data_IF_813315617663
#
_entry.id   IF_813315617663
#
_cell.length_a   1.000
_cell.length_b   1.000
_cell.length_c   1.000
_cell.angle_alpha   90.00
_cell.angle_beta   90.00
_cell.angle_gamma   90.00
#
_symmetry.space_group_name_H-M   'P 1'
#
loop_
_entity.id
_entity.type
_entity.pdbx_description
1 polymer ?
#
# COMPACT_ATOMS: atom_id res chain seq x y z
N UNK A 1 -10.19 -11.24 6.90
CA UNK A 1 -8.89 -11.02 6.47
C UNK A 1 -8.38 -11.95 5.61
N UNK A 2 -8.21 -11.31 4.06
CA UNK A 2 -7.74 -12.35 3.46
C UNK A 2 -5.69 -12.73 3.49
N UNK A 3 -5.51 -13.95 3.33
CA UNK A 3 -4.22 -14.51 3.61
C UNK A 3 -2.94 -14.38 3.33
N UNK A 4 -1.89 -13.75 3.75
CA UNK A 4 -1.02 -12.99 3.13
C UNK A 4 -0.46 -14.20 1.70
N UNK A 5 -0.93 -15.39 1.69
CA UNK A 5 -0.31 -16.61 0.98
C UNK A 5 -0.91 -15.88 -0.69
N UNK A 6 -1.87 -15.28 -0.87
CA UNK A 6 -3.52 -14.64 -1.94
C UNK A 6 -2.63 -12.99 -2.32
N UNK A 7 -1.66 -12.59 -1.37
CA UNK A 7 -0.98 -11.48 -1.89
C UNK A 7 0.25 -11.85 -2.82
N UNK A 8 1.02 -13.30 -2.13
CA UNK A 8 2.23 -13.72 -3.03
C UNK A 8 1.74 -14.24 -4.20
N UNK A 9 0.64 -14.92 -4.60
CA UNK A 9 0.12 -14.90 -6.31
C UNK A 9 -0.29 -13.76 -6.94
N UNK A 10 -0.13 -12.56 -6.56
CA UNK A 10 -0.29 -11.44 -7.24
C UNK A 10 1.17 -10.68 -7.57
N UNK A 11 2.47 -11.08 -7.08
CA UNK A 11 3.84 -11.11 -7.90
C UNK A 11 4.12 -11.55 -8.46
N UNK A 12 3.78 -13.20 -8.41
CA UNK A 12 4.45 -14.04 -8.91
C UNK A 12 4.16 -14.01 -10.97
N UNK A 13 2.71 -13.45 -10.95
CA UNK A 13 2.17 -12.84 -12.22
C UNK A 13 2.29 -12.18 -13.02
N UNK A 14 3.28 -11.15 -12.19
CA UNK A 14 4.00 -9.78 -13.46
C UNK A 14 5.12 -10.92 -13.91
N UNK A 15 5.85 -11.23 -13.88
CA UNK A 15 7.29 -12.05 -14.17
C UNK A 15 7.81 -13.11 -15.08
N UNK A 16 6.27 -13.83 -15.48
CA UNK A 16 6.16 -14.83 -15.87
C UNK A 16 5.04 -15.00 -17.07
N UNK A 17 5.83 -13.80 -17.98
CA UNK A 17 5.21 -13.74 -20.01
C UNK A 17 3.75 -12.69 -19.51
N UNK A 18 3.54 -12.58 -20.35
CA UNK A 18 2.51 -10.89 -20.56
C UNK A 18 1.07 -11.94 -20.88
N UNK A 19 0.72 -12.56 -19.27
CA UNK A 19 -0.47 -13.04 -18.62
C UNK A 19 -1.22 -12.50 -17.75
N UNK A 20 -1.61 -11.12 -18.06
CA UNK A 20 -2.13 -10.42 -16.69
C UNK A 20 -3.39 -11.61 -16.48
N UNK A 21 -2.93 -11.67 -15.34
CA UNK A 21 -3.96 -12.60 -14.40
C UNK A 21 -5.36 -11.56 -14.79
N UNK A 22 -5.99 -12.55 -15.43
CA UNK A 22 -7.46 -11.65 -15.68
C UNK A 22 -8.60 -11.65 -14.69
N UNK A 23 -8.23 -12.07 -13.39
CA UNK A 23 -8.67 -12.16 -12.50
C UNK A 23 -8.44 -11.16 -11.46
N UNK A 24 -7.11 -11.45 -11.37
CA UNK A 24 -5.98 -9.93 -10.71
C UNK A 24 -6.29 -8.89 -11.55
N UNK A 25 -6.60 -8.45 -12.23
CA UNK A 25 -6.96 -7.18 -13.56
C UNK A 25 -8.45 -6.87 -13.00
N UNK A 26 -9.75 -8.05 -13.11
CA UNK A 26 -10.91 -7.82 -12.98
C UNK A 26 -10.84 -7.38 -11.56
N UNK A 27 -10.42 -7.74 -10.45
CA UNK A 27 -10.25 -7.76 -9.24
C UNK A 27 -10.00 -5.70 -8.75
N UNK A 28 -8.78 -5.59 -9.36
CA UNK A 28 -8.43 -3.99 -9.70
C UNK A 28 -9.14 -3.08 -10.61
N UNK A 29 -9.88 -3.63 -11.08
CA UNK A 29 -10.75 -2.79 -11.91
C UNK A 29 -11.66 -2.39 -10.91
N UNK A 30 -12.75 -3.43 -10.41
CA UNK A 30 -14.06 -3.68 -9.57
C UNK A 30 -13.51 -2.80 -8.42
N UNK A 31 -12.05 -2.75 -7.84
CA UNK A 31 -11.98 -1.77 -7.01
C UNK A 31 -12.02 -0.60 -7.03
N UNK A 32 -11.16 -0.12 -7.96
CA UNK A 32 -10.87 1.63 -8.11
C UNK A 32 -12.54 1.86 -8.70
N UNK A 33 -13.58 0.73 -9.30
CA UNK A 33 -15.21 1.13 -9.61
C UNK A 33 -15.91 1.09 -8.41
N UNK A 34 -15.55 0.52 -7.62
CA UNK A 34 -16.26 0.55 -6.09
C UNK A 34 -15.95 1.73 -5.37
N UNK A 35 -14.99 1.75 -5.14
CA UNK A 35 -14.75 2.53 -4.09
C UNK A 35 -14.37 4.52 -5.01
N UNK A 36 -14.80 4.64 -6.66
CA UNK A 36 -14.60 5.61 -7.29
C UNK A 36 -13.31 5.89 -7.23
N UNK A 37 -12.09 5.45 -7.42
CA UNK A 37 -10.83 6.21 -6.89
C UNK A 37 -10.22 6.81 -7.89
N UNK A 38 -11.50 7.23 -9.29
CA UNK A 38 -11.00 8.38 -10.12
C UNK A 38 -11.68 9.63 -9.89
N UNK A 39 -12.24 9.84 -8.62
CA UNK A 39 -12.58 11.11 -8.05
C UNK A 39 -12.19 11.45 -7.42
N UNK A 40 -11.91 12.73 -7.12
CA UNK A 40 -10.95 13.49 -6.26
C UNK A 40 -11.23 13.62 -4.57
N UNK A 41 -12.99 13.24 -3.95
CA UNK A 41 -13.05 13.15 -3.12
C UNK A 41 -12.98 11.60 -2.81
N UNK A 42 -12.84 11.00 -3.12
CA UNK A 42 -13.04 9.57 -3.00
C UNK A 42 -12.05 9.10 -2.11
N UNK A 43 -11.91 8.77 -1.09
CA UNK A 43 -11.35 8.20 0.58
C UNK A 43 -10.46 6.65 -0.13
N UNK A 44 -9.07 6.88 0.48
CA UNK A 44 -8.50 5.75 -0.19
C UNK A 44 -8.01 4.75 0.91
N UNK A 45 -7.40 3.41 0.93
CA UNK A 45 -7.55 2.57 1.66
C UNK A 45 -6.21 2.28 2.07
N UNK A 46 -6.10 1.01 2.54
CA UNK A 46 -4.64 0.82 3.05
C UNK A 46 -4.00 -0.01 1.71
N UNK A 47 -4.71 -0.43 0.82
CA UNK A 47 -4.21 -0.89 -0.25
C UNK A 47 -3.86 0.55 -1.21
N UNK A 48 -3.81 1.61 -1.43
CA UNK A 48 -3.76 2.61 -2.00
C UNK A 48 -1.91 3.05 -1.46
N UNK A 49 -2.13 3.09 -0.34
CA UNK A 49 -0.96 3.04 0.53
C UNK A 49 0.01 2.44 -0.29
N UNK A 50 0.08 0.76 0.26
CA UNK A 50 0.76 -0.06 -0.53
C UNK A 50 1.26 -0.02 -2.18
N UNK A 51 0.49 0.19 -2.79
CA UNK A 51 0.13 0.52 -4.15
C UNK A 51 1.59 1.61 -3.96
N UNK A 52 1.22 2.59 -3.81
CA UNK A 52 1.88 4.16 -3.97
C UNK A 52 3.10 3.56 -2.70
N UNK A 53 3.40 2.93 -1.68
CA UNK A 53 4.55 2.57 -1.59
C UNK A 53 5.45 1.55 -2.66
N UNK A 54 5.06 0.82 -3.23
CA UNK A 54 5.43 0.03 -4.53
C UNK A 54 5.94 0.77 -5.89
N UNK A 55 4.58 1.70 -6.18
CA UNK A 55 5.03 2.39 -7.49
C UNK A 55 6.01 3.57 -7.34
N UNK A 56 5.90 3.78 -5.84
CA UNK A 56 7.15 5.13 -5.98
C UNK A 56 8.18 4.86 -5.09
N UNK A 57 8.29 3.63 -5.11
CA UNK A 57 9.75 3.20 -4.34
C UNK A 57 9.97 3.87 -3.09
N UNK A 58 8.86 3.36 -2.25
CA UNK A 58 9.45 4.51 -1.17
C UNK A 58 8.57 3.51 0.14
N UNK A 59 9.22 3.85 1.31
CA UNK A 59 8.96 3.23 2.40
C UNK A 59 7.63 4.10 3.06
N UNK A 60 6.20 3.51 3.38
CA UNK A 60 5.72 4.51 3.84
C UNK A 60 4.90 3.81 5.49
N UNK A 61 5.81 4.69 6.73
CA UNK A 61 4.99 3.89 8.33
C UNK A 61 3.55 4.63 8.41
N UNK A 62 3.11 3.84 8.77
CA UNK A 62 1.19 4.35 9.22
C UNK A 62 1.31 4.53 10.51
N UNK A 63 1.21 5.07 11.48
CA UNK A 63 0.75 4.97 12.76
C UNK A 63 -1.11 5.08 13.12
N UNK A 64 -1.95 4.25 13.08
CA UNK A 64 -3.33 4.35 13.48
C UNK A 64 -3.23 4.02 14.72
N UNK A 65 -4.35 5.00 14.86
CA UNK A 65 -5.14 5.36 16.40
C UNK A 65 -6.52 5.55 16.17
N UNK A 66 -7.00 4.46 16.87
CA UNK A 66 -8.33 4.25 17.36
C UNK A 66 -9.08 3.57 17.86
N UNK A 67 -9.88 4.47 19.37
CA UNK A 67 -10.41 4.10 20.58
C UNK A 67 -9.43 3.32 20.89
N UNK A 68 -8.94 1.85 21.74
CA UNK A 68 -7.98 1.28 22.71
C UNK A 68 -7.17 0.80 21.25
N UNK A 69 -7.06 0.80 19.91
CA UNK A 69 -6.12 0.59 19.17
C UNK A 69 -4.56 1.25 18.39
N UNK A 70 -3.55 0.83 18.72
CA UNK A 70 -2.67 2.17 18.66
C UNK A 70 -1.21 0.73 18.41
N UNK A 71 -1.12 1.03 17.19
CA UNK A 71 -0.36 0.40 16.09
C UNK A 71 0.74 0.54 14.85
N UNK A 72 1.62 0.50 14.65
CA UNK A 72 2.77 0.60 13.36
C UNK A 72 2.09 -0.35 11.91
N UNK A 73 1.84 0.40 11.08
CA UNK A 73 1.86 -0.26 9.69
C UNK A 73 3.15 0.13 8.70
N UNK A 74 4.00 -0.78 8.15
CA UNK A 74 4.59 -0.67 7.89
C UNK A 74 5.05 -1.11 6.09
N UNK A 75 4.59 -0.07 5.34
CA UNK A 75 4.01 -0.71 3.91
C UNK A 75 5.77 -0.34 3.42
N UNK A 76 6.31 -1.64 2.33
CA UNK A 76 7.59 -1.53 1.69
C UNK A 76 7.19 -2.29 0.27
N UNK A 77 7.79 -1.62 -0.71
CA UNK A 77 7.77 -2.05 -2.09
C UNK A 77 8.03 -3.36 -1.98
N UNK A 78 7.26 -4.36 -2.74
CA UNK A 78 7.84 -5.39 -2.88
C UNK A 78 8.28 -6.25 -4.10
N UNK A 79 8.30 -5.04 -5.30
CA UNK A 79 8.42 -5.59 -6.35
C UNK A 79 9.73 -4.90 -7.12
N UNK A 80 11.14 -5.22 -6.75
CA UNK A 80 12.23 -4.59 -7.05
C UNK A 80 12.87 -5.81 -7.38
N UNK A 81 13.06 -6.10 -8.86
CA UNK A 81 14.32 -7.25 -9.16
C UNK A 81 15.54 -7.32 -8.59
N UNK A 82 15.93 -8.57 -8.07
CA UNK A 82 17.14 -9.11 -7.74
C UNK A 82 18.63 -8.42 -7.23
N UNK A 83 18.71 -7.11 -7.50
CA UNK A 83 19.67 -6.12 -6.87
C UNK A 83 18.95 -5.39 -5.56
N UNK A 84 19.67 -5.85 -4.96
CA UNK A 84 19.56 -5.18 -3.41
C UNK A 84 19.71 -3.72 -3.76
N UNK A 85 18.81 -3.38 -3.84
CA UNK A 85 18.13 -2.01 -3.59
C UNK A 85 19.10 -1.19 -2.36
N UNK A 86 19.63 -0.15 -2.11
CA UNK A 86 20.01 0.60 -1.44
C UNK A 86 18.97 0.96 -0.56
N UNK A 87 18.87 0.63 0.98
CA UNK A 87 17.98 1.18 1.78
C UNK A 87 17.26 2.87 1.16
N UNK A 88 15.87 2.76 1.00
CA UNK A 88 15.11 4.18 0.66
C UNK A 88 15.76 4.94 2.00
N UNK A 89 16.60 6.11 0.99
CA UNK A 89 16.74 7.44 1.99
C UNK A 89 15.07 7.77 2.15
N UNK A 90 14.64 7.67 1.45
CA UNK A 90 12.99 8.79 1.56
C UNK A 90 11.90 7.90 2.17
N UNK A 91 11.15 8.19 3.63
CA UNK A 91 10.41 7.46 4.40
C UNK A 91 9.30 8.20 4.84
N UNK A 92 7.92 8.56 4.44
CA UNK A 92 7.20 9.04 4.53
C UNK A 92 6.44 8.10 5.62
N UNK A 93 5.78 9.55 6.78
CA UNK A 93 5.15 9.39 7.92
C UNK A 93 3.49 9.85 7.84
N UNK A 94 2.71 8.57 8.34
CA UNK A 94 1.50 9.09 8.05
C UNK A 94 0.85 8.49 9.51
N UNK A 95 -0.70 9.58 9.98
CA UNK A 95 -1.03 9.22 10.87
C UNK A 95 -2.40 9.28 10.50
N UNK A 96 -2.94 8.28 11.03
CA UNK A 96 -4.54 7.84 10.40
C UNK A 96 -5.13 7.09 11.95
N UNK A 97 -5.39 8.72 12.00
CA UNK A 97 -6.88 8.78 12.93
C UNK A 97 -7.96 8.54 12.55
N UNK A 98 -9.20 8.59 13.69
CA UNK A 98 -10.71 8.12 13.44
C UNK A 98 -11.06 6.82 12.27
N UNK A 99 -10.46 6.19 12.43
CA UNK A 99 -10.47 5.45 11.26
C UNK A 99 -10.73 6.20 9.98
N UNK A 100 -11.00 7.47 9.51
CA UNK A 100 -10.90 7.95 8.61
C UNK A 100 -10.53 9.09 8.29
N UNK A 101 -9.14 9.25 8.51
CA UNK A 101 -8.15 10.70 8.50
C UNK A 101 -6.43 10.34 8.20
N UNK A 102 -5.82 10.95 7.58
CA UNK A 102 -5.06 10.61 7.25
C UNK A 102 -4.21 12.18 7.06
N UNK A 103 -2.99 12.32 8.38
CA UNK A 103 -2.29 13.48 8.11
C UNK A 103 -0.82 12.92 7.95
N UNK A 104 0.28 13.67 6.93
CA UNK A 104 1.53 13.98 7.20
C UNK A 104 2.48 14.08 8.18
N UNK A 105 3.12 13.05 8.53
CA UNK A 105 3.74 13.58 10.22
C UNK A 105 5.20 14.08 9.66
N UNK A 106 5.76 14.34 10.57
CA UNK A 106 7.33 14.41 10.76
C UNK A 106 7.44 13.33 11.70
N UNK A 107 8.69 12.90 11.46
CA UNK A 107 9.41 11.73 13.00
C UNK A 107 9.93 12.39 14.04
N UNK A 108 9.60 12.59 14.95
CA UNK A 108 10.40 12.72 16.28
C UNK A 108 11.35 12.14 16.71
N UNK A 109 12.86 12.18 16.15
CA UNK A 109 14.00 11.51 16.38
C UNK A 109 14.76 12.40 17.25
N UNK A 110 14.63 11.31 18.37
CA UNK A 110 15.02 11.12 19.84
C UNK A 110 16.85 11.11 19.84
#
# INVERSE_FOLDING_TARGET
>A
MLDPANVLAFGRLVRAGIYYDTDALKAVRSHINRHKLYLETSWSTEYEVFAAATMFQVKIMVFSEYSNYRDWHTYVPRFTNETCMTPMKVMLYLYHINCNHYDLVIPVLD
#
